data_IF_077715805239
#
_entry.id   IF_077715805239
#
_cell.length_a   1.000
_cell.length_b   1.000
_cell.length_c   1.000
_cell.angle_alpha   90.00
_cell.angle_beta   90.00
_cell.angle_gamma   90.00
#
_symmetry.space_group_name_H-M   'P 1'
#
loop_
_entity.id
_entity.type
_entity.pdbx_description
1 polymer ?
#
# COMPACT_ATOMS: atom_id res chain seq x y z
N UNK A 1 -2.43 37.95 18.08
CA UNK A 1 -2.45 36.85 17.29
C UNK A 1 -2.29 35.21 17.18
N UNK A 2 -3.05 34.60 17.75
CA UNK A 2 -2.98 33.51 17.95
C UNK A 2 -3.67 32.75 16.47
N UNK A 3 -2.88 31.70 16.16
CA UNK A 3 -3.63 31.53 14.53
C UNK A 3 -2.46 30.45 14.51
N UNK A 4 -2.54 28.92 14.95
CA UNK A 4 -1.94 27.97 14.95
C UNK A 4 -2.45 27.02 16.04
N UNK A 5 -2.45 25.51 15.81
CA UNK A 5 -3.32 24.81 16.37
C UNK A 5 -4.92 23.86 16.30
N UNK A 6 -5.21 24.07 15.01
CA UNK A 6 -6.85 24.12 15.21
C UNK A 6 -7.08 23.41 13.95
N UNK A 7 -6.26 22.95 13.27
CA UNK A 7 -6.56 22.16 11.86
C UNK A 7 -6.60 20.69 11.91
N UNK A 8 -6.58 20.15 13.23
CA UNK A 8 -6.65 18.17 13.43
C UNK A 8 -7.42 18.25 14.64
N UNK A 9 -8.71 17.68 14.54
CA UNK A 9 -9.33 17.55 15.73
C UNK A 9 -9.40 16.15 16.40
N UNK A 10 -9.48 15.94 17.47
CA UNK A 10 -9.32 14.77 18.21
C UNK A 10 -8.16 14.07 18.34
N UNK A 11 -7.23 13.82 19.55
CA UNK A 11 -6.49 12.88 19.66
C UNK A 11 -6.96 11.62 19.52
N UNK A 12 -6.30 10.83 18.76
CA UNK A 12 -7.10 9.04 18.58
C UNK A 12 -6.80 8.24 19.96
N UNK A 13 -7.51 7.60 20.39
CA UNK A 13 -7.04 7.01 20.85
C UNK A 13 -5.78 5.89 20.88
N UNK A 14 -4.43 5.66 21.98
CA UNK A 14 -3.20 4.74 21.36
C UNK A 14 -3.04 4.13 22.42
N UNK A 15 -2.81 2.69 21.69
CA UNK A 15 -1.83 1.88 23.06
C UNK A 15 -0.31 2.75 23.27
N UNK A 16 -0.07 1.47 24.37
CA UNK A 16 1.27 1.86 24.73
C UNK A 16 2.15 2.16 23.92
N UNK A 17 2.16 1.66 22.16
CA UNK A 17 3.13 1.29 21.53
C UNK A 17 3.17 2.68 20.53
N UNK A 18 1.97 3.81 20.84
CA UNK A 18 1.60 4.50 20.18
C UNK A 18 0.51 4.10 18.79
N UNK A 19 -0.20 2.90 18.55
CA UNK A 19 -0.86 3.17 17.70
C UNK A 19 -1.91 2.90 18.12
N UNK A 20 -2.92 3.35 16.64
CA UNK A 20 -4.28 3.88 16.84
C UNK A 20 -5.32 2.61 17.27
N UNK A 21 -6.37 2.72 18.68
CA UNK A 21 -7.29 1.73 18.80
C UNK A 21 -8.41 2.08 18.09
N UNK A 22 -8.73 2.73 17.74
CA UNK A 22 -10.36 3.20 16.72
C UNK A 22 -10.15 3.52 15.43
N UNK A 23 -10.37 3.58 14.13
CA UNK A 23 -10.77 3.73 12.92
C UNK A 23 -11.37 4.96 13.02
N UNK A 24 -10.50 5.96 12.33
CA UNK A 24 -11.66 7.08 11.95
C UNK A 24 -11.80 7.59 10.54
N UNK A 25 -12.45 6.81 9.34
CA UNK A 25 -12.56 6.78 8.33
C UNK A 25 -12.73 8.41 7.81
N UNK A 26 -13.59 9.15 8.09
CA UNK A 26 -13.41 10.41 7.80
C UNK A 26 -12.16 11.35 8.00
N UNK A 27 -10.83 10.99 8.43
CA UNK A 27 -9.71 11.79 9.35
C UNK A 27 -8.90 11.36 8.32
N UNK A 28 -8.25 12.60 7.98
CA UNK A 28 -6.99 12.54 7.37
C UNK A 28 -5.60 13.03 8.16
N UNK A 29 -5.59 12.66 9.48
CA UNK A 29 -4.87 12.94 10.65
C UNK A 29 -3.44 12.04 10.54
N UNK A 30 -2.41 12.79 10.94
CA UNK A 30 -1.05 12.38 11.42
C UNK A 30 -1.31 11.48 12.65
N UNK A 31 -0.45 10.30 12.75
CA UNK A 31 0.42 9.92 11.73
C UNK A 31 -0.52 8.31 11.21
N UNK A 32 -2.01 8.22 12.03
CA UNK A 32 -2.02 6.78 11.71
C UNK A 32 -3.29 6.73 10.46
N UNK A 33 -4.12 7.74 10.75
CA UNK A 33 -5.20 7.62 9.76
C UNK A 33 -4.45 8.63 7.91
N UNK A 34 -3.45 9.19 8.04
CA UNK A 34 -2.86 9.41 6.50
C UNK A 34 -2.56 8.28 6.70
N UNK A 35 -1.48 7.82 6.67
CA UNK A 35 -0.84 6.31 6.52
C UNK A 35 -2.10 5.35 6.21
N UNK A 36 -2.92 5.19 6.80
CA UNK A 36 -4.21 4.40 5.93
C UNK A 36 -4.49 5.00 4.97
N UNK A 37 -5.09 6.04 4.73
CA UNK A 37 -5.79 7.12 3.51
C UNK A 37 -4.34 6.47 2.35
N UNK A 38 -3.12 6.67 2.35
CA UNK A 38 -2.23 6.74 1.46
C UNK A 38 -1.64 5.13 1.23
N UNK A 39 -1.95 4.35 2.07
CA UNK A 39 -1.77 2.72 1.61
C UNK A 39 -2.62 2.20 0.92
N UNK A 40 -3.80 2.28 1.20
CA UNK A 40 -5.16 2.07 -0.07
C UNK A 40 -4.58 2.80 -1.14
N UNK A 41 -5.00 3.59 -1.04
CA UNK A 41 -4.57 4.65 -3.00
C UNK A 41 -3.85 4.57 -3.25
N UNK A 42 -2.46 4.36 -2.44
CA UNK A 42 -1.82 3.58 -3.38
C UNK A 42 -1.78 2.11 -4.06
N UNK A 43 -2.08 1.34 -3.08
CA UNK A 43 -2.58 -0.19 -3.34
C UNK A 43 -3.60 0.14 -4.66
N UNK A 44 -4.65 0.68 -4.18
CA UNK A 44 -5.78 0.83 -5.59
C UNK A 44 -5.36 1.27 -6.90
N UNK A 45 -4.16 2.66 -7.23
CA UNK A 45 -3.89 2.80 -8.23
C UNK A 45 -2.74 2.33 -8.55
N UNK A 46 -2.12 1.23 -7.73
CA UNK A 46 -1.11 0.01 -8.18
C UNK A 46 -1.93 -1.11 -8.94
N UNK A 47 -3.38 -1.41 -8.74
CA UNK A 47 -3.96 -2.24 -8.83
C UNK A 47 -4.45 -1.96 -10.28
N UNK A 48 -4.99 -0.36 -10.31
CA UNK A 48 -6.22 0.16 -11.42
C UNK A 48 -5.04 0.00 -12.77
N UNK A 49 -3.34 0.31 -12.65
CA UNK A 49 -2.59 0.25 -13.44
C UNK A 49 -2.01 -1.28 -13.96
N UNK A 50 -1.63 -2.08 -12.63
CA UNK A 50 -1.95 -3.18 -13.05
C UNK A 50 -2.74 -4.28 -14.05
N UNK A 51 -4.14 -3.72 -13.77
CA UNK A 51 -5.52 -4.33 -14.96
C UNK A 51 -5.83 -3.52 -15.81
N UNK A 52 -4.71 -2.11 -16.18
CA UNK A 52 -5.15 -1.70 -17.02
C UNK A 52 -5.50 -2.20 -18.53
N UNK A 53 -4.54 -3.53 -18.75
CA UNK A 53 -4.23 -3.66 -20.08
C UNK A 53 -5.71 -5.10 -20.67
N UNK A 54 -6.14 -5.71 -19.16
CA UNK A 54 -7.28 -6.70 -19.36
C UNK A 54 -8.75 -5.70 -20.10
N UNK A 55 -8.65 -4.83 -19.76
CA UNK A 55 -10.22 -4.31 -20.29
C UNK A 55 -10.20 -3.85 -21.33
N UNK A 56 -9.17 -3.65 -21.99
CA UNK A 56 -8.48 -2.87 -23.69
C UNK A 56 -8.55 -4.52 -24.70
N UNK A 57 -8.18 -6.05 -23.96
CA UNK A 57 -7.81 -7.00 -24.24
C UNK A 57 -8.48 -7.06 -26.10
N UNK A 58 -9.92 -6.95 -25.60
CA UNK A 58 -10.40 -6.84 -27.36
C UNK A 58 -9.33 -6.07 -28.28
N UNK A 59 -9.52 -4.79 -28.51
CA UNK A 59 -9.20 -3.57 -28.79
C UNK A 59 -7.28 -4.51 -29.06
N UNK A 60 -6.45 -4.74 -28.06
CA UNK A 60 -5.10 -5.06 -28.27
C UNK A 60 -5.22 -5.86 -29.10
N UNK A 61 -5.58 -7.28 -28.92
CA UNK A 61 -6.13 -8.34 -29.20
C UNK A 61 -6.11 -8.13 -30.79
N UNK A 62 -7.01 -7.64 -31.56
CA UNK A 62 -7.20 -7.09 -32.79
C UNK A 62 -6.08 -6.54 -33.47
N UNK A 63 -5.60 -5.66 -32.33
CA UNK A 63 -4.17 -4.93 -33.13
C UNK A 63 -3.23 -5.19 -33.32
N UNK A 64 -2.58 -6.24 -32.35
CA UNK A 64 -2.15 -7.40 -32.45
C UNK A 64 -1.62 -8.76 -32.64
N UNK A 65 -2.48 -8.82 -33.32
CA UNK A 65 -3.13 -10.56 -33.94
C UNK A 65 -3.24 -11.20 -32.88
N UNK A 66 -3.09 -11.37 -31.61
CA UNK A 66 -3.01 -12.29 -30.40
C UNK A 66 -3.68 -13.61 -30.79
N UNK A 67 -3.10 -14.97 -30.38
CA UNK A 67 -3.41 -15.86 -29.99
C UNK A 67 -4.12 -16.02 -28.76
N UNK A 68 -4.93 -16.73 -28.28
CA UNK A 68 -5.17 -16.97 -27.30
C UNK A 68 -4.71 -17.33 -26.08
N UNK A 69 -3.45 -18.04 -26.44
CA UNK A 69 -2.24 -18.80 -25.70
C UNK A 69 -1.43 -17.67 -25.20
N UNK A 70 -1.01 -16.52 -26.36
CA UNK A 70 -0.21 -15.28 -25.89
C UNK A 70 -1.03 -14.77 -24.59
N UNK A 71 -2.54 -14.46 -24.76
CA UNK A 71 -2.77 -13.66 -23.84
C UNK A 71 -3.23 -14.37 -22.42
N UNK A 72 -3.85 -16.21 -22.71
CA UNK A 72 -3.43 -16.75 -21.65
C UNK A 72 -1.93 -16.62 -21.06
N UNK A 73 -0.79 -16.54 -21.44
CA UNK A 73 0.76 -16.97 -21.14
C UNK A 73 0.72 -15.35 -20.35
N UNK A 74 0.54 -14.33 -21.07
CA UNK A 74 0.68 -12.69 -20.77
C UNK A 74 -0.20 -12.86 -19.15
N UNK A 75 -1.15 -12.67 -18.80
CA UNK A 75 -1.75 -12.74 -18.26
C UNK A 75 -1.49 -13.90 -17.03
N UNK A 76 -0.91 -15.15 -17.25
CA UNK A 76 -0.27 -16.03 -16.03
C UNK A 76 1.21 -15.88 -15.57
N UNK A 77 1.68 -14.55 -16.62
CA UNK A 77 3.14 -14.31 -16.76
C UNK A 77 2.87 -12.98 -15.21
N UNK A 78 2.27 -12.11 -15.56
CA UNK A 78 1.93 -10.94 -14.81
C UNK A 78 1.71 -11.60 -13.34
N UNK A 79 0.80 -12.53 -13.08
CA UNK A 79 0.45 -13.17 -11.90
C UNK A 79 1.72 -13.60 -11.39
N UNK A 80 2.16 -14.66 -12.09
CA UNK A 80 3.70 -15.25 -11.60
C UNK A 80 5.04 -14.18 -10.83
N UNK A 81 4.63 -13.13 -11.69
CA UNK A 81 5.82 -12.02 -11.42
C UNK A 81 5.59 -11.24 -10.13
N UNK A 82 4.22 -10.92 -9.62
CA UNK A 82 3.67 -10.46 -8.69
C UNK A 82 3.72 -11.50 -7.21
N UNK A 83 4.13 -13.16 -7.25
CA UNK A 83 4.70 -14.02 -6.49
C UNK A 83 5.74 -13.34 -6.32
N UNK A 84 7.04 -13.77 -7.14
CA UNK A 84 8.09 -13.45 -6.74
C UNK A 84 8.14 -11.82 -6.03
N UNK A 85 7.57 -10.95 -6.81
CA UNK A 85 7.90 -9.26 -6.38
C UNK A 85 7.42 -9.12 -4.68
N UNK A 86 6.84 -10.08 -4.69
CA UNK A 86 5.97 -10.12 -2.64
C UNK A 86 6.81 -10.69 -1.62
N UNK A 87 7.96 -11.64 -2.42
CA UNK A 87 8.85 -12.37 -1.82
C UNK A 87 10.06 -11.06 -1.22
N UNK A 88 9.99 -10.08 -2.27
CA UNK A 88 11.23 -9.06 -2.27
C UNK A 88 10.59 -8.25 -1.43
N UNK A 89 9.36 -7.35 -1.78
CA UNK A 89 9.28 -6.23 -1.43
C UNK A 89 9.26 -6.18 0.38
N UNK A 90 8.86 -7.55 0.96
CA UNK A 90 8.39 -7.77 2.49
C UNK A 90 9.87 -7.38 2.85
N UNK A 91 11.12 -8.05 2.92
CA UNK A 91 12.43 -7.39 3.18
C UNK A 91 12.84 -6.11 3.12
N UNK A 92 12.15 -5.43 2.23
CA UNK A 92 12.06 -4.40 1.87
C UNK A 92 11.46 -3.55 2.56
N UNK A 93 10.32 -3.61 3.04
CA UNK A 93 9.41 -3.03 4.04
C UNK A 93 10.18 -2.88 5.15
N UNK A 94 10.59 -3.95 5.73
CA UNK A 94 11.55 -4.37 7.00
C UNK A 94 12.52 -2.96 7.25
N UNK A 95 13.38 -2.94 5.90
CA UNK A 95 14.48 -2.44 5.93
C UNK A 95 14.22 -0.93 5.68
N UNK A 96 13.30 -0.73 4.84
CA UNK A 96 12.82 1.17 4.55
C UNK A 96 12.29 1.96 4.61
N UNK A 97 11.26 0.87 5.61
CA UNK A 97 9.82 1.52 6.19
C UNK A 97 8.71 1.10 4.77
N UNK A 98 7.10 0.87 4.86
CA UNK A 98 6.67 0.94 3.97
C UNK A 98 6.44 2.25 3.13
N UNK A 99 6.55 3.30 3.08
CA UNK A 99 6.48 4.41 2.62
C UNK A 99 7.57 4.55 1.52
N UNK A 100 8.85 4.63 1.58
CA UNK A 100 9.50 4.21 0.62
C UNK A 100 9.53 3.05 -0.04
N UNK A 101 9.27 1.66 0.46
CA UNK A 101 8.35 0.18 -0.67
C UNK A 101 7.40 0.96 -1.45
N UNK A 102 6.94 1.14 -1.23
CA UNK A 102 5.53 1.53 -1.82
C UNK A 102 5.32 2.76 -2.68
N UNK A 103 6.46 3.89 -2.36
CA UNK A 103 6.96 4.57 -3.42
C UNK A 103 7.68 4.19 -4.35
N UNK A 104 8.55 3.18 -4.00
CA UNK A 104 9.92 2.71 -5.05
C UNK A 104 8.87 2.01 -5.96
N UNK A 105 7.72 1.24 -5.65
CA UNK A 105 6.98 -0.05 -6.30
C UNK A 105 6.48 0.54 -7.12
N UNK A 106 5.60 1.73 -6.91
CA UNK A 106 4.42 2.32 -8.15
C UNK A 106 5.82 3.07 -8.89
N UNK A 107 6.48 3.81 -8.33
CA UNK A 107 7.66 4.73 -9.77
C UNK A 107 8.06 3.67 -10.55
N UNK A 108 8.27 1.86 -9.72
CA UNK A 108 8.85 1.49 -10.96
C UNK A 108 7.91 0.84 -11.56
N UNK A 109 6.50 0.30 -11.09
CA UNK A 109 5.47 0.34 -11.71
C UNK A 109 4.62 1.41 -12.75
N UNK A 110 4.85 2.60 -12.43
CA UNK A 110 4.67 3.74 -13.88
C UNK A 110 5.24 3.56 -14.85
N UNK A 111 6.64 3.29 -14.60
CA UNK A 111 7.90 2.64 -16.01
C UNK A 111 7.28 1.86 -17.26
N UNK A 112 7.21 0.51 -16.03
CA UNK A 112 6.35 -0.38 -17.00
C UNK A 112 5.02 -0.43 -17.18
N UNK A 113 4.21 0.44 -16.65
CA UNK A 113 2.73 0.86 -17.36
C UNK A 113 2.93 1.58 -18.62
N UNK A 114 3.64 2.56 -18.73
CA UNK A 114 4.15 3.74 -19.68
C UNK A 114 4.64 2.94 -20.63
N UNK A 115 5.50 1.86 -20.37
CA UNK A 115 6.19 1.16 -21.71
C UNK A 115 5.60 0.29 -22.61
N UNK A 116 3.96 -0.24 -21.53
CA UNK A 116 2.93 -0.95 -22.25
C UNK A 116 2.34 -0.86 -23.34
N UNK A 117 2.57 0.85 -24.00
CA UNK A 117 2.40 1.53 -25.46
C UNK A 117 3.42 0.64 -26.40
N UNK A 118 4.56 0.62 -26.08
CA UNK A 118 5.43 -0.25 -26.96
C UNK A 118 5.23 -1.61 -27.29
N UNK A 119 4.52 -2.41 -27.09
CA UNK A 119 4.09 -3.87 -27.17
C UNK A 119 3.92 -3.87 -28.86
N UNK A 120 4.69 -4.51 -29.43
CA UNK A 120 4.27 -4.52 -30.86
C UNK A 120 3.91 -6.12 -31.26
N UNK A 121 3.97 -7.06 -30.25
CA UNK A 121 3.39 -8.23 -30.61
C UNK A 121 3.32 -9.19 -29.24
N UNK A 122 2.83 -10.81 -29.65
CA UNK A 122 2.55 -11.22 -28.36
C UNK A 122 3.46 -11.72 -27.20
N UNK A 123 4.95 -11.78 -27.60
CA UNK A 123 5.94 -11.76 -26.82
C UNK A 123 6.66 -10.52 -26.50
N UNK A 124 6.43 -9.75 -26.83
CA UNK A 124 6.17 -8.30 -26.07
C UNK A 124 5.34 -7.88 -25.41
N UNK A 125 4.42 -8.35 -25.34
CA UNK A 125 2.88 -8.02 -25.06
C UNK A 125 3.24 -9.11 -23.25
N UNK A 126 3.61 -10.52 -23.57
CA UNK A 126 4.33 -11.25 -22.57
C UNK A 126 5.38 -10.42 -21.48
N UNK A 127 6.15 -10.21 -22.23
CA UNK A 127 7.46 -9.57 -21.45
C UNK A 127 6.93 -8.03 -21.27
N UNK A 128 6.49 -7.28 -21.16
CA UNK A 128 5.77 -5.72 -20.39
C UNK A 128 4.48 -6.54 -19.33
N UNK A 129 3.84 -7.42 -19.37
CA UNK A 129 3.31 -7.99 -18.27
C UNK A 129 3.79 -8.57 -17.73
N UNK A 130 5.03 -9.34 -17.29
CA UNK A 130 5.92 -9.47 -16.57
C UNK A 130 6.28 -8.48 -15.50
N UNK A 131 6.74 -7.53 -16.32
CA UNK A 131 6.88 -6.26 -15.42
C UNK A 131 5.97 -5.48 -14.60
N UNK A 132 4.94 -5.36 -15.64
CA UNK A 132 3.50 -5.00 -14.56
C UNK A 132 3.34 -5.64 -14.13
N UNK A 133 3.24 -7.34 -13.54
CA UNK A 133 3.13 -7.69 -12.25
C UNK A 133 3.63 -7.79 -10.99
N UNK A 134 4.76 -6.86 -11.65
CA UNK A 134 5.86 -6.57 -9.95
C UNK A 134 5.07 -5.31 -9.24
N UNK A 135 3.96 -4.40 -10.25
CA UNK A 135 3.11 -3.39 -9.06
C UNK A 135 2.25 -4.14 -8.13
N UNK A 136 1.93 -5.82 -8.59
CA UNK A 136 0.87 -6.18 -7.34
C UNK A 136 1.38 -6.51 -6.27
N UNK A 137 2.91 -6.56 -6.38
CA UNK A 137 3.50 -6.49 -5.33
C UNK A 137 2.98 -5.65 -3.71
N UNK A 138 2.41 -4.55 -4.15
CA UNK A 138 1.84 -3.34 -4.05
C UNK A 138 1.06 -3.97 -2.45
N UNK A 139 -0.14 -4.71 -2.25
CA UNK A 139 -0.86 -5.00 -1.24
C UNK A 139 0.22 -6.02 -0.22
N UNK A 140 1.59 -5.76 -0.27
CA UNK A 140 2.57 -6.10 1.10
C UNK A 140 3.04 -4.71 1.58
N UNK A 141 3.41 -3.69 0.90
CA UNK A 141 3.65 -2.71 1.65
C UNK A 141 2.27 -2.12 2.39
N UNK A 142 1.10 -1.98 1.61
CA UNK A 142 0.10 -1.81 2.19
C UNK A 142 -0.47 -2.32 3.67
N UNK A 143 -0.82 -3.30 3.10
CA UNK A 143 -1.13 -4.43 4.50
C UNK A 143 -0.07 -4.01 5.62
N UNK A 144 1.25 -3.86 5.36
CA UNK A 144 2.68 -3.76 6.26
C UNK A 144 2.36 -2.56 6.81
N UNK A 145 2.25 -1.54 6.03
CA UNK A 145 1.89 0.10 6.96
C UNK A 145 0.48 -0.02 7.55
N UNK A 146 -0.68 -0.38 7.87
CA UNK A 146 -1.88 -0.70 8.24
C UNK A 146 -1.27 -1.40 9.57
N UNK A 147 -1.00 -2.45 9.64
CA UNK A 147 -0.45 -3.13 10.01
C UNK A 147 0.31 -2.65 11.34
N UNK A 148 1.25 -1.60 10.79
CA UNK A 148 2.23 -0.52 11.48
C UNK A 148 1.40 0.30 12.91
N UNK A 149 0.47 0.93 11.93
CA UNK A 149 -0.42 2.01 12.57
C UNK A 149 -1.30 1.56 13.63
N UNK A 150 -2.33 0.48 13.24
CA UNK A 150 -2.84 0.23 13.96
C UNK A 150 -2.69 -1.03 15.16
N UNK A 151 -3.79 -1.14 16.26
CA UNK A 151 -3.77 -1.98 17.39
C UNK A 151 -4.23 -3.04 17.19
N UNK A 152 -3.84 -4.48 17.65
CA UNK A 152 -4.42 -5.59 18.16
C UNK A 152 -5.62 -5.84 18.09
N UNK A 153 -6.46 -5.35 19.00
CA UNK A 153 -7.95 -4.81 18.78
C UNK A 153 -8.86 -4.65 17.22
N UNK A 154 -7.94 -3.98 16.39
CA UNK A 154 -8.75 -3.56 15.40
C UNK A 154 -7.61 -3.46 13.60
N UNK A 155 -6.60 -4.33 14.26
CA UNK A 155 -5.47 -4.22 12.64
C UNK A 155 -6.25 -5.28 12.11
N UNK A 156 -7.00 -6.42 12.24
CA UNK A 156 -7.99 -6.76 11.24
C UNK A 156 -8.51 -6.03 10.54
N UNK A 157 -9.46 -5.28 10.80
CA UNK A 157 -10.55 -4.39 10.60
C UNK A 157 -9.69 -3.17 9.23
N UNK A 158 -8.71 -2.71 10.24
CA UNK A 158 -8.00 -2.18 9.39
C UNK A 158 -7.40 -2.54 8.14
N UNK A 159 -6.60 -3.28 7.88
CA UNK A 159 -6.13 -4.04 7.07
C UNK A 159 -7.15 -4.69 6.15
N UNK A 160 -8.56 -4.63 6.62
CA UNK A 160 -9.25 -5.60 5.88
C UNK A 160 -9.89 -4.33 4.90
N UNK A 161 -9.99 -3.08 5.07
CA UNK A 161 -10.57 -1.86 4.43
C UNK A 161 -9.40 -1.60 3.57
N UNK A 162 -8.20 -1.56 3.93
CA UNK A 162 -7.05 -1.37 3.16
C UNK A 162 -6.56 -2.15 1.83
N UNK A 163 -6.98 -3.35 2.35
CA UNK A 163 -6.91 -4.20 1.23
C UNK A 163 -8.17 -4.42 0.09
N UNK A 164 -9.17 -4.13 0.98
CA UNK A 164 -10.38 -3.97 0.47
C UNK A 164 -10.77 -2.72 -1.39
N UNK A 165 -10.16 -1.45 -0.21
CA UNK A 165 -10.20 -0.86 -0.94
C UNK A 165 -9.32 -0.45 -1.86
N UNK A 166 -7.81 -1.09 -1.99
CA UNK A 166 -7.17 -1.37 -2.82
C UNK A 166 -7.04 -2.33 -3.80
N UNK A 167 -7.89 -3.42 -3.87
CA UNK A 167 -8.18 -4.57 -4.93
C UNK A 167 -9.12 -4.12 -6.08
N UNK A 168 -10.35 -2.72 -5.02
CA UNK A 168 -11.12 -2.53 -6.03
C UNK A 168 -10.42 -1.64 -6.77
N UNK A 169 -8.83 -1.34 -6.80
CA UNK A 169 -8.81 -0.62 -8.19
C UNK A 169 -8.40 -1.05 -9.57
N UNK A 170 -8.64 -2.63 -9.21
CA UNK A 170 -8.64 -3.43 -10.60
C UNK A 170 -10.46 -3.79 -11.13
N UNK A 171 -11.62 -3.15 -9.85
CA UNK A 171 -12.79 -3.27 -10.55
C UNK A 171 -12.91 -1.94 -11.30
N UNK A 172 -12.01 -0.95 -11.18
CA UNK A 172 -12.38 0.60 -11.65
C UNK A 172 -11.53 0.75 -13.03
N UNK A 173 -10.03 -0.27 -13.27
CA UNK A 173 -9.61 0.11 -14.38
C UNK A 173 -10.73 -0.45 -15.17
N UNK A 174 -11.54 -1.79 -14.88
CA UNK A 174 -12.93 -2.24 -15.76
C UNK A 174 -13.55 -1.45 -16.21
N UNK A 175 -14.00 -0.30 -15.08
CA UNK A 175 -15.08 1.26 -15.49
C UNK A 175 -14.33 1.90 -16.29
N UNK A 176 -13.13 2.47 -15.67
CA UNK A 176 -12.66 3.46 -16.16
C UNK A 176 -11.56 3.63 -17.19
N UNK A 177 -11.03 2.79 -17.42
CA UNK A 177 -10.04 2.21 -18.91
C UNK A 177 -10.21 2.54 -20.13
N UNK A 178 -11.68 1.52 -20.50
CA UNK A 178 -12.09 1.61 -21.42
C UNK A 178 -13.11 3.13 -21.55
N UNK A 179 -13.43 3.68 -21.22
CA UNK A 179 -13.50 5.32 -21.09
C UNK A 179 -12.71 6.36 -21.33
N UNK A 180 -11.47 6.13 -20.61
CA UNK A 180 -10.39 6.94 -21.13
C UNK A 180 -9.99 6.66 -22.81
N UNK A 181 -9.79 5.35 -22.86
CA UNK A 181 -9.66 4.81 -24.47
C UNK A 181 -10.73 5.59 -25.46
N UNK A 182 -11.72 5.21 -25.17
CA UNK A 182 -13.08 5.94 -25.98
C UNK A 182 -12.36 7.67 -26.00
N UNK A 183 -12.39 8.03 -24.87
CA UNK A 183 -12.08 9.31 -24.96
C UNK A 183 -11.09 9.80 -25.80
N UNK A 184 -9.95 9.31 -25.73
CA UNK A 184 -8.50 9.16 -27.30
C UNK A 184 -9.23 9.14 -28.08
N UNK A 185 -9.55 7.70 -28.11
CA UNK A 185 -9.90 7.12 -29.72
C UNK A 185 -10.87 8.28 -30.80
N UNK A 186 -11.58 9.27 -29.72
CA UNK A 186 -11.88 10.65 -31.06
C UNK A 186 -10.91 11.17 -31.59
N UNK A 187 -9.62 11.18 -31.21
CA UNK A 187 -8.88 12.31 -31.71
C UNK A 187 -7.35 11.14 -32.71
N UNK A 188 -7.48 10.08 -31.95
CA UNK A 188 -6.49 8.90 -32.42
C UNK A 188 -6.84 7.85 -32.86
N UNK A 189 -6.09 7.08 -34.16
CA UNK A 189 -6.60 6.18 -34.31
C UNK A 189 -6.49 4.81 -33.83
N UNK A 190 -7.15 3.58 -33.43
CA UNK A 190 -7.06 2.55 -32.29
C UNK A 190 -5.81 2.11 -31.89
N UNK A 191 -5.03 1.98 -32.66
CA UNK A 191 -3.75 1.13 -32.52
C UNK A 191 -2.78 2.08 -32.00
N UNK A 192 -3.21 3.36 -31.64
CA UNK A 192 -2.09 4.72 -31.15
C UNK A 192 -2.89 5.09 -29.66
N UNK A 193 -4.38 4.77 -29.47
CA UNK A 193 -5.43 5.06 -28.57
C UNK A 193 -5.26 4.15 -27.59
N UNK A 194 -4.67 2.42 -27.70
CA UNK A 194 -4.71 2.00 -26.26
C UNK A 194 -3.57 2.02 -26.25
N UNK A 195 -2.57 2.72 -26.60
CA UNK A 195 -0.85 2.89 -26.43
C UNK A 195 -1.10 4.11 -25.39
N UNK A 196 -1.81 5.04 -25.86
CA UNK A 196 -1.81 6.38 -25.05
C UNK A 196 -2.69 6.26 -23.95
N UNK A 197 -3.44 5.40 -23.84
CA UNK A 197 -4.47 5.10 -22.70
C UNK A 197 -3.55 4.93 -21.25
N UNK A 198 -2.32 4.02 -21.32
CA UNK A 198 -1.35 3.57 -20.38
C UNK A 198 -0.58 4.84 -19.94
N UNK A 199 -0.66 6.01 -20.68
CA UNK A 199 0.09 6.77 -19.77
C UNK A 199 -0.70 7.62 -18.52
N UNK A 200 -2.06 7.13 -18.43
CA UNK A 200 -2.70 8.26 -17.45
C UNK A 200 -2.73 7.31 -16.44
N UNK A 201 -2.79 6.12 -16.19
CA UNK A 201 -2.30 4.98 -14.97
C UNK A 201 -0.72 5.58 -14.43
N UNK A 202 0.29 5.36 -15.33
CA UNK A 202 1.58 6.01 -15.13
C UNK A 202 1.46 7.07 -14.75
N UNK A 203 1.13 8.42 -15.10
CA UNK A 203 0.87 9.32 -14.61
C UNK A 203 0.80 9.09 -12.94
N UNK A 204 -0.52 8.63 -12.58
CA UNK A 204 -1.62 8.78 -11.54
C UNK A 204 -0.39 7.70 -10.13
N UNK A 205 0.25 6.74 -10.64
CA UNK A 205 1.15 5.76 -9.84
C UNK A 205 2.46 7.47 -9.51
N UNK A 206 2.96 7.75 -10.77
CA UNK A 206 4.00 8.77 -10.11
C UNK A 206 3.60 10.08 -9.28
N UNK A 207 2.20 10.49 -9.53
CA UNK A 207 1.76 10.83 -8.73
C UNK A 207 1.88 10.82 -7.15
N UNK A 208 0.97 9.73 -7.03
CA UNK A 208 1.04 8.65 -5.84
C UNK A 208 2.13 8.37 -5.24
N UNK A 209 3.44 8.10 -6.13
CA UNK A 209 4.59 7.50 -5.21
C UNK A 209 5.38 9.12 -4.77
N UNK A 210 5.13 10.13 -5.18
CA UNK A 210 5.62 11.46 -4.73
C UNK A 210 4.81 11.78 -3.22
N UNK A 211 3.27 10.98 -3.69
CA UNK A 211 2.30 11.30 -2.12
C UNK A 211 2.69 10.99 -1.12
N UNK A 212 3.07 9.50 -1.41
CA UNK A 212 3.83 8.48 -0.63
C UNK A 212 4.95 8.94 0.22
N UNK A 213 5.86 9.31 -0.65
CA UNK A 213 7.44 9.54 0.08
C UNK A 213 7.50 11.13 0.69
N UNK A 214 6.26 12.10 0.06
CA UNK A 214 6.45 13.43 0.81
C UNK A 214 5.37 13.33 1.84
N UNK A 215 3.99 12.47 2.03
CA UNK A 215 2.83 12.83 2.94
C UNK A 215 3.04 11.68 3.61
N UNK A 216 4.03 10.54 3.44
CA UNK A 216 3.62 9.62 4.08
C UNK A 216 4.37 10.08 5.50
N UNK A 217 4.09 8.61 6.67
CA UNK A 217 5.03 8.87 7.98
C UNK A 217 5.24 7.02 8.34
N UNK A 218 6.51 6.37 8.47
CA UNK A 218 6.52 5.13 8.65
C UNK A 218 5.85 4.56 9.91
N UNK A 219 6.38 5.12 10.85
CA UNK A 219 5.99 4.94 11.99
C UNK A 219 4.77 5.65 12.62
N UNK A 220 4.31 5.30 14.29
CA UNK A 220 3.40 6.01 14.67
C UNK A 220 4.31 6.96 15.21
N UNK A 221 5.86 7.12 15.75
CA UNK A 221 6.36 7.90 16.27
C UNK A 221 7.12 8.94 16.06
N UNK A 222 6.83 8.92 14.29
CA UNK A 222 7.52 9.95 13.14
C UNK A 222 6.87 10.51 13.70
N UNK A 223 5.85 11.12 13.96
CA UNK A 223 4.88 12.53 13.99
C UNK A 223 5.46 13.38 15.04
N UNK A 224 6.19 12.72 16.02
CA UNK A 224 6.89 13.28 17.56
C UNK A 224 8.07 13.98 16.76
N UNK A 225 8.67 13.17 15.88
CA UNK A 225 10.55 14.21 15.72
C UNK A 225 9.92 14.96 15.10
N UNK A 226 9.23 14.85 13.95
CA UNK A 226 8.86 16.22 13.26
C UNK A 226 8.10 17.61 14.02
N UNK A 227 7.79 17.03 15.43
CA UNK A 227 7.21 18.47 16.23
C UNK A 227 8.80 19.30 16.89
N UNK A 228 9.34 18.09 17.52
CA UNK A 228 10.18 18.45 18.61
C UNK A 228 11.93 19.10 17.60
N UNK A 229 12.06 18.59 16.28
CA UNK A 229 12.92 19.59 15.25
C UNK A 229 12.26 20.88 15.03
N UNK A 230 10.94 20.93 14.99
CA UNK A 230 10.34 22.60 14.85
C UNK A 230 10.52 23.26 16.14
N UNK A 231 10.65 22.81 17.35
CA UNK A 231 10.75 23.27 18.42
C UNK A 231 12.24 23.79 18.88
N UNK A 232 13.41 22.85 18.50
CA UNK A 232 14.67 22.86 18.72
C UNK A 232 15.02 23.98 17.56
N UNK A 233 14.34 24.38 16.72
CA UNK A 233 14.74 25.77 15.35
C UNK A 233 14.23 26.66 15.69
N UNK A 234 12.90 26.60 17.10
CA UNK A 234 12.61 28.43 17.07
C UNK A 234 13.26 28.72 18.29
N UNK A 235 14.01 27.74 19.24
CA UNK A 235 14.96 28.17 20.36
C UNK A 235 16.05 28.78 20.21
N UNK A 236 17.09 28.61 18.97
CA UNK A 236 18.13 28.56 18.78
C UNK A 236 18.51 29.79 18.03
N UNK A 237 17.10 30.44 17.44
CA UNK A 237 17.62 31.97 17.17
C UNK A 237 16.81 32.81 17.95
N UNK A 238 16.74 33.07 19.08
CA UNK A 238 16.39 33.65 20.13
C UNK A 238 17.21 34.26 21.19
N UNK A 239 18.25 33.66 21.45
CA UNK A 239 19.58 34.31 22.66
C UNK A 239 20.60 34.46 21.71
N UNK A 240 20.99 35.52 20.97
CA UNK A 240 22.30 36.42 20.96
C UNK A 240 22.56 37.16 22.53
N UNK A 241 23.55 36.69 23.29
CA UNK A 241 24.63 37.63 24.71
C UNK A 241 23.85 37.78 25.35
N UNK A 242 24.58 38.19 26.58
CA UNK A 242 26.14 37.58 27.40
C UNK A 242 25.41 36.76 28.56
N UNK A 243 26.62 36.08 29.27
CA UNK A 243 25.92 35.87 31.07
C UNK A 243 26.05 36.71 31.72
N UNK A 244 25.87 37.15 32.81
CA UNK A 244 25.90 37.81 34.55
C UNK A 244 25.95 36.65 35.12
N UNK A 245 27.19 36.43 36.10
CA UNK A 245 26.73 35.68 36.95
C UNK A 245 26.40 36.67 38.28
N UNK A 246 25.68 36.44 39.15
CA UNK A 246 25.47 36.97 40.72
C UNK A 246 24.59 36.00 41.56
N UNK A 247 24.98 35.76 42.85
CA UNK A 247 24.80 34.69 43.82
C UNK A 247 22.69 35.76 44.40
N UNK A 248 22.25 34.69 45.05
CA UNK A 248 21.78 34.68 46.16
C UNK A 248 21.07 33.29 47.19
N UNK A 249 21.74 33.49 48.13
CA UNK A 249 21.68 31.99 49.08
C UNK A 249 19.70 31.96 49.69
N UNK A 250 19.37 30.60 50.05
CA UNK A 250 19.50 30.64 51.40
C UNK A 250 18.47 29.33 51.60
N UNK A 251 18.88 27.92 52.05
CA UNK A 251 18.47 26.96 52.89
C UNK A 251 17.15 26.80 53.34
N UNK A 252 16.55 25.28 52.65
CA UNK A 252 15.83 24.93 53.66
C UNK A 252 16.36 23.28 53.62
N UNK A 253 16.81 22.60 54.73
CA UNK A 253 17.32 21.50 55.01
C UNK A 253 16.11 20.56 56.01
N UNK A 254 15.68 19.46 55.33
CA UNK A 254 15.54 18.23 56.56
C UNK A 254 14.89 17.05 56.17
N UNK A 255 15.83 16.09 55.72
CA UNK A 255 15.98 14.83 56.66
C UNK A 255 15.10 13.18 55.72
N UNK A 256 15.93 12.51 55.14
CA UNK A 256 15.83 10.96 55.57
C UNK A 256 14.63 10.49 54.62
N UNK A 257 14.82 9.29 53.94
CA UNK A 257 15.62 8.25 54.34
C UNK A 257 15.93 7.52 52.68
N UNK A 258 17.00 7.06 52.88
CA UNK A 258 17.88 5.83 51.61
C UNK A 258 17.17 4.83 50.98
N UNK A 259 17.01 4.50 50.02
CA UNK A 259 17.42 3.59 49.10
C UNK A 259 17.91 3.45 48.30
N UNK A 260 19.33 3.20 47.74
CA UNK A 260 20.40 2.59 46.79
C UNK A 260 20.47 1.78 46.30
N UNK A 261 20.13 1.63 44.89
CA UNK A 261 20.44 0.88 43.78
C UNK A 261 20.88 1.16 42.71
N UNK A 262 22.24 1.41 42.37
CA UNK A 262 22.84 1.18 41.00
C UNK A 262 22.50 2.22 40.07
N UNK A 263 22.84 3.16 39.24
CA UNK A 263 23.41 4.42 38.21
C UNK A 263 24.15 3.17 36.93
N UNK A 264 23.96 3.01 36.23
CA UNK A 264 24.23 3.01 34.91
C UNK A 264 24.16 4.01 33.22
N UNK A 265 24.67 4.48 33.01
CA UNK A 265 24.26 5.80 32.23
C UNK A 265 25.62 4.68 31.11
N UNK A 266 24.74 4.41 30.01
CA UNK A 266 25.45 3.77 28.87
C UNK A 266 24.92 4.67 27.46
N UNK A 267 26.15 5.16 26.84
CA UNK A 267 26.20 6.08 25.75
C UNK A 267 25.98 5.34 24.88
N UNK A 268 25.31 6.15 23.88
CA UNK A 268 24.83 5.84 22.28
C UNK A 268 25.99 4.97 21.45
N UNK A 269 25.64 3.94 20.71
CA UNK A 269 26.33 3.79 19.77
C UNK A 269 26.41 2.08 19.46
N UNK A 270 25.48 1.82 18.88
CA UNK A 270 25.52 0.57 17.56
C UNK A 270 24.51 -0.46 17.22
N UNK A 271 24.03 0.50 15.92
CA UNK A 271 22.82 -0.52 15.03
C UNK A 271 23.45 -1.80 14.80
N UNK A 272 23.57 -2.79 15.34
CA UNK A 272 23.46 -3.83 15.00
C UNK A 272 23.32 -4.62 13.46
N UNK A 273 23.82 -5.10 12.33
CA UNK A 273 23.37 -5.35 11.10
C UNK A 273 21.98 -6.29 11.39
N UNK A 274 20.92 -6.56 10.95
CA UNK A 274 20.21 -7.28 10.73
C UNK A 274 20.57 -8.83 10.27
N UNK A 275 20.40 -9.99 11.21
CA UNK A 275 20.91 -11.14 10.74
C UNK A 275 20.54 -11.55 9.45
N UNK A 276 21.14 -12.71 8.62
CA UNK A 276 20.89 -12.87 7.59
C UNK A 276 19.78 -14.63 7.54
N UNK A 277 19.21 -14.27 6.63
CA UNK A 277 18.05 -15.15 6.20
C UNK A 277 18.64 -16.82 6.92
N UNK A 278 18.06 -16.84 8.34
CA UNK A 278 18.59 -18.34 9.01
C UNK A 278 17.25 -18.82 8.30
N UNK A 279 17.59 -20.73 8.47
CA UNK A 279 16.47 -21.77 8.21
C UNK A 279 14.76 -21.55 9.05
N UNK A 280 14.99 -20.89 9.88
CA UNK A 280 13.87 -20.04 10.29
C UNK A 280 13.00 -19.48 9.77
N UNK A 281 13.33 -18.69 8.60
CA UNK A 281 12.61 -17.82 7.45
C UNK A 281 11.86 -19.33 6.92
N UNK A 282 12.61 -19.87 6.39
CA UNK A 282 11.85 -21.04 5.14
C UNK A 282 10.57 -21.75 5.67
N UNK A 283 11.34 -22.01 6.90
CA UNK A 283 9.94 -22.89 7.54
C UNK A 283 8.96 -21.66 7.75
N UNK A 284 9.24 -20.42 8.22
CA UNK A 284 8.01 -19.61 8.36
C UNK A 284 7.70 -19.23 7.24
N UNK A 285 8.38 -19.39 5.86
CA UNK A 285 7.47 -19.58 4.23
C UNK A 285 7.16 -20.69 3.87
N UNK A 286 7.23 -21.69 4.16
CA UNK A 286 6.39 -23.01 4.57
C UNK A 286 5.23 -22.66 5.33
N UNK A 287 5.68 -22.12 6.96
CA UNK A 287 4.22 -21.73 7.67
C UNK A 287 3.58 -20.90 6.85
N UNK A 288 3.64 -20.15 5.81
CA UNK A 288 2.66 -19.51 5.26
C UNK A 288 1.98 -19.77 4.26
N UNK A 289 2.38 -21.10 4.21
CA UNK A 289 1.65 -21.96 3.60
C UNK A 289 0.74 -23.05 4.01
N UNK A 290 0.26 -22.64 5.84
CA UNK A 290 -1.17 -23.18 6.26
C UNK A 290 -2.38 -22.86 5.85
N UNK A 291 -2.28 -21.85 5.12
CA UNK A 291 -3.86 -21.70 4.59
C UNK A 291 -3.77 -21.33 2.84
N UNK A 292 -3.57 -22.74 2.31
CA UNK A 292 -3.62 -22.85 0.67
C UNK A 292 -4.96 -22.72 0.36
N UNK A 293 -6.09 -22.30 0.74
CA UNK A 293 -7.37 -22.13 0.57
C UNK A 293 -7.39 -20.49 0.31
N UNK A 294 -6.45 -20.18 1.01
CA UNK A 294 -6.46 -18.03 0.84
C UNK A 294 -5.85 -17.91 -0.62
N UNK A 295 -4.42 -18.34 -0.59
CA UNK A 295 -3.89 -18.39 -1.95
C UNK A 295 -4.47 -18.67 -3.06
N UNK A 296 -5.34 -19.80 -3.05
CA UNK A 296 -5.91 -19.92 -3.92
C UNK A 296 -7.52 -19.51 -4.15
N UNK A 297 -8.04 -18.86 -3.55
CA UNK A 297 -9.38 -17.95 -3.19
C UNK A 297 -8.53 -16.59 -4.16
N UNK A 298 -7.33 -15.81 -3.39
CA UNK A 298 -6.82 -14.54 -4.00
C UNK A 298 -6.24 -15.00 -5.52
N UNK A 299 -5.59 -15.61 -5.54
CA UNK A 299 -5.76 -16.09 -7.22
C UNK A 299 -6.31 -16.59 -7.99
N UNK A 300 -7.47 -17.24 -7.76
CA UNK A 300 -8.41 -17.25 -8.44
C UNK A 300 -9.31 -15.87 -8.73
N UNK A 301 -9.26 -15.40 -7.85
CA UNK A 301 -9.56 -13.49 -8.16
C UNK A 301 -8.91 -12.97 -9.07
N UNK A 302 -7.64 -13.36 -8.88
CA UNK A 302 -6.53 -12.28 -9.81
C UNK A 302 -7.41 -12.44 -11.21
N UNK A 303 -6.61 -14.38 -11.10
CA UNK A 303 -7.32 -15.28 -12.70
C UNK A 303 -8.95 -14.35 -13.12
N UNK A 304 -9.45 -14.66 -12.46
CA UNK A 304 -10.72 -14.02 -13.03
C UNK A 304 -10.65 -12.73 -13.50
N UNK A 305 -10.02 -11.15 -12.79
CA UNK A 305 -10.03 -9.85 -12.84
C UNK A 305 -9.09 -10.22 -14.41
N UNK A 306 -8.54 -11.14 -14.62
CA UNK A 306 -7.38 -10.59 -16.12
C UNK A 306 -8.29 -11.61 -16.87
N UNK A 307 -9.57 -12.42 -17.45
CA UNK A 307 -9.95 -12.80 -17.89
C UNK A 307 -11.48 -12.42 -18.15
N UNK A 308 -12.17 -11.85 -17.50
CA UNK A 308 -13.20 -11.44 -17.25
C UNK A 308 -13.84 -10.83 -18.24
N UNK A 309 -13.40 -9.80 -18.90
CA UNK A 309 -13.31 -8.74 -19.74
C UNK A 309 -13.63 -9.34 -21.15
N UNK A 310 -12.66 -9.89 -21.57
CA UNK A 310 -12.16 -10.93 -22.83
C UNK A 310 -13.54 -11.69 -22.69
N UNK A 311 -14.03 -12.53 -21.80
CA UNK A 311 -14.99 -13.41 -21.67
C UNK A 311 -16.41 -12.86 -21.97
N UNK A 312 -16.84 -11.74 -21.29
CA UNK A 312 -17.89 -11.25 -21.86
C UNK A 312 -18.16 -10.61 -23.05
N UNK A 313 -17.04 -10.25 -24.01
CA UNK A 313 -16.89 -9.93 -25.53
C UNK A 313 -16.77 -10.88 -26.35
N UNK A 314 -16.21 -11.95 -26.19
CA UNK A 314 -16.38 -13.42 -27.21
C UNK A 314 -17.74 -14.03 -26.66
N UNK A 315 -17.88 -14.53 -25.52
CA UNK A 315 -19.03 -15.69 -25.28
C UNK A 315 -21.02 -14.71 -25.65
N UNK A 316 -20.74 -13.40 -25.11
CA UNK A 316 -21.70 -12.43 -25.46
C UNK A 316 -22.12 -11.42 -26.34
N UNK A 317 -20.78 -11.35 -27.26
CA UNK A 317 -20.50 -10.28 -28.40
C UNK A 317 -20.81 -8.92 -27.68
N UNK A 318 -20.17 -8.71 -26.54
CA UNK A 318 -21.08 -7.39 -25.73
C UNK A 318 -19.77 -6.12 -26.16
N UNK A 319 -19.76 -5.12 -26.72
CA UNK A 319 -18.69 -4.08 -26.41
C UNK A 319 -18.08 -3.80 -25.51
N UNK A 320 -16.50 -3.60 -26.18
CA UNK A 320 -15.55 -3.14 -24.86
C UNK A 320 -15.84 -2.64 -23.62
N UNK A 321 -16.45 -1.57 -24.15
CA UNK A 321 -17.10 -0.87 -22.55
C UNK A 321 -17.69 -1.87 -21.84
N UNK A 322 -18.92 -1.90 -22.45
CA UNK A 322 -20.37 -2.84 -22.01
C UNK A 322 -19.66 -4.18 -20.65
N UNK A 323 -18.79 -4.74 -21.53
CA UNK A 323 -17.55 -5.48 -21.03
C UNK A 323 -17.22 -5.19 -19.92
N UNK A 324 -16.15 -4.26 -19.88
CA UNK A 324 -15.39 -3.33 -18.90
C UNK A 324 -16.66 -3.72 -17.89
N UNK A 325 -17.48 -2.18 -18.15
CA UNK A 325 -18.47 -1.90 -16.73
C UNK A 325 -19.43 -3.74 -16.12
N UNK A 326 -19.28 -4.41 -17.10
CA UNK A 326 -19.71 -5.70 -16.52
C UNK A 326 -18.80 -6.53 -15.27
N UNK A 327 -17.79 -6.76 -15.73
CA UNK A 327 -16.34 -6.87 -15.52
C UNK A 327 -16.14 -6.22 -13.82
N UNK A 328 -16.33 -4.85 -14.19
CA UNK A 328 -15.94 -3.93 -12.86
C UNK A 328 -16.69 -4.28 -11.97
N UNK A 329 -17.89 -4.83 -11.82
CA UNK A 329 -19.09 -5.46 -10.84
C UNK A 329 -18.19 -6.50 -9.92
N UNK A 330 -17.49 -7.24 -10.63
CA UNK A 330 -16.63 -8.67 -9.43
C UNK A 330 -15.53 -7.76 -9.18
N UNK A 331 -14.27 -6.65 -9.69
CA UNK A 331 -13.45 -6.26 -9.07
C UNK A 331 -14.28 -5.40 -7.50
N UNK A 332 -15.51 -4.41 -8.28
CA UNK A 332 -15.83 -3.94 -6.87
C UNK A 332 -16.56 -4.17 -5.79
N UNK A 333 -16.51 -5.64 -5.68
CA UNK A 333 -17.01 -6.91 -4.84
C UNK A 333 -16.14 -6.61 -3.51
N UNK A 334 -15.08 -6.32 -3.85
CA UNK A 334 -13.65 -6.59 -3.09
C UNK A 334 -14.05 -5.48 -1.79
N UNK A 335 -15.08 -3.75 -2.27
CA UNK A 335 -14.86 -3.65 -1.30
C UNK A 335 -15.49 -4.21 -0.08
N UNK A 336 -16.25 -4.53 -0.55
CA UNK A 336 -18.03 -5.58 0.74
C UNK A 336 -17.14 -6.65 1.67
N UNK A 337 -16.93 -7.47 0.44
CA UNK A 337 -16.05 -8.79 1.21
C UNK A 337 -14.89 -8.81 2.10
N UNK A 338 -13.97 -7.97 1.41
CA UNK A 338 -12.62 -7.77 2.77
C UNK A 338 -12.88 -6.86 3.45
N UNK A 339 -13.59 -6.26 3.46
CA UNK A 339 -14.36 -5.66 4.88
C UNK A 339 -14.83 -6.14 5.73
N UNK A 340 -16.20 -6.95 5.59
CA UNK A 340 -16.98 -8.07 6.53
C UNK A 340 -16.49 -8.96 6.69
N UNK A 341 -15.10 -9.53 5.86
CA UNK A 341 -14.47 -10.77 6.58
C UNK A 341 -13.35 -10.27 7.91
N UNK A 342 -12.68 -8.98 7.40
CA UNK A 342 -11.88 -8.53 8.71
C UNK A 342 -13.20 -8.02 9.99
N UNK A 343 -14.18 -7.72 9.98
CA UNK A 343 -14.92 -7.11 10.68
C UNK A 343 -15.18 -8.78 11.65
N UNK A 344 -15.23 -9.41 11.11
CA UNK A 344 -15.88 -10.74 11.35
C UNK A 344 -14.72 -11.22 12.36
N UNK A 345 -13.37 -10.96 11.49
CA UNK A 345 -11.90 -11.68 12.23
C UNK A 345 -11.96 -11.02 13.65
N UNK A 346 -12.27 -9.72 13.71
CA UNK A 346 -11.76 -8.77 14.73
C UNK A 346 -13.04 -9.01 16.07
N UNK A 347 -14.44 -9.28 15.28
CA UNK A 347 -15.73 -9.78 16.12
C UNK A 347 -14.59 -11.37 16.89
N UNK A 348 -14.44 -12.21 16.23
CA UNK A 348 -14.34 -13.32 16.66
C UNK A 348 -12.73 -13.28 17.61
N UNK A 349 -12.23 -12.67 17.09
CA UNK A 349 -10.73 -12.25 17.92
C UNK A 349 -11.53 -11.83 19.59
N UNK A 350 -12.03 -11.04 19.59
CA UNK A 350 -12.64 -10.06 20.64
C UNK A 350 -13.60 -11.49 21.90
N UNK A 351 -13.98 -12.42 20.99
CA UNK A 351 -15.11 -13.15 21.76
C UNK A 351 -13.60 -14.15 22.08
N UNK A 352 -13.11 -15.02 21.48
CA UNK A 352 -11.50 -15.90 21.73
C UNK A 352 -10.75 -15.62 22.93
N UNK A 353 -10.82 -14.51 23.12
CA UNK A 353 -9.21 -14.26 23.64
C UNK A 353 -7.56 -14.15 23.42
N UNK A 354 -7.49 -15.37 22.59
CA UNK A 354 -6.72 -16.02 21.74
C UNK A 354 -6.59 -14.71 20.38
N UNK A 355 -5.76 -14.01 20.74
CA UNK A 355 -5.51 -12.97 19.41
C UNK A 355 -5.48 -14.32 18.07
N UNK A 356 -6.32 -13.65 16.74
CA UNK A 356 -5.72 -14.51 15.83
C UNK A 356 -4.43 -14.89 15.51
N UNK A 357 -4.21 -16.21 15.65
CA UNK A 357 -2.85 -16.22 15.60
C UNK A 357 -2.23 -16.21 14.20
N UNK A 358 -2.57 -15.74 13.29
CA UNK A 358 -2.46 -15.76 11.97
C UNK A 358 -1.49 -14.65 11.50
N UNK A 359 -0.54 -13.76 12.02
CA UNK A 359 0.45 -13.08 11.53
C UNK A 359 0.23 -13.06 10.01
N UNK A 360 -0.77 -12.40 9.33
CA UNK A 360 -0.40 -12.03 7.84
C UNK A 360 0.33 -10.64 7.58
N UNK A 361 1.38 -10.93 7.74
CA UNK A 361 2.11 -9.63 6.60
C UNK A 361 1.88 -9.69 5.22
#
# INVERSE_FOLDING_TARGET
>A
MMLSTKIFPKQILVDEYGKATNIKLFSFGRPHMRAMHLSWMSFFIAFTGWFAIPPLMPTIKADLKLTPSQISNANMTSVSATILARLIIGPLCDRYGPRRAMASLLLLGSITIGLAGLASDGNGLIIVRFFIGIIGASFVPCQYWASRMFSSNIVGTANALCGGFGNMGAGVSYFLIPLIYNAIALGLPPHQAWRVTFVVPACLCILMAAADYFLGDDNPSDALKNSDSNLESYDVDKHGLPRTASDCDSNHDDHLNDEKTHGQNETSGNTAPAPGPTPSVLMDLLSQLKNPAYGCSFGLELAVDNMIGEFFHEHFGLSQTTSGMLGSIFGLMNLFSRASGGMLADYVNSLTGEGVQGRML
#
